data_IF_090896332768
#
_entry.id   IF_090896332768
#
_cell.length_a   1.000
_cell.length_b   1.000
_cell.length_c   1.000
_cell.angle_alpha   90.00
_cell.angle_beta   90.00
_cell.angle_gamma   90.00
#
_symmetry.space_group_name_H-M   'P 1'
#
loop_
_entity.id
_entity.type
_entity.pdbx_description
1 polymer ?
#
# COMPACT_ATOMS: atom_id res chain seq x y z
N UNK A 1 -10.45 -23.64 22.35
CA UNK A 1 -11.20 -22.35 22.21
C UNK A 1 -11.16 -21.27 21.08
N UNK A 2 -12.54 -21.04 20.18
CA UNK A 2 -12.45 -20.56 19.11
C UNK A 2 -11.61 -19.06 18.96
N UNK A 3 -10.34 -19.02 18.83
CA UNK A 3 -9.95 -17.78 18.27
C UNK A 3 -11.03 -16.71 17.61
N UNK A 4 -11.52 -15.82 18.57
CA UNK A 4 -11.97 -15.02 18.09
C UNK A 4 -11.39 -13.68 17.16
N UNK A 5 -11.22 -14.23 15.37
CA UNK A 5 -10.82 -13.60 14.51
C UNK A 5 -11.10 -12.28 14.72
N UNK A 6 -10.39 -11.14 15.65
CA UNK A 6 -10.88 -9.67 15.42
C UNK A 6 -10.65 -9.03 14.20
N UNK A 7 -11.98 -8.38 13.44
CA UNK A 7 -12.14 -7.91 11.87
C UNK A 7 -10.70 -7.28 11.57
N UNK A 8 -9.87 -7.75 10.41
CA UNK A 8 -8.45 -7.46 10.21
C UNK A 8 -8.63 -5.97 9.47
N UNK A 9 -9.41 -5.08 9.31
CA UNK A 9 -9.22 -4.02 8.89
C UNK A 9 -10.47 -3.53 9.40
N UNK A 10 -10.48 -1.78 9.49
CA UNK A 10 -11.56 -0.83 10.07
C UNK A 10 -12.39 -0.29 8.84
N UNK A 11 -14.05 -0.14 9.45
CA UNK A 11 -14.62 0.16 8.35
C UNK A 11 -15.42 -0.94 7.42
N UNK A 12 -15.96 -0.87 6.61
CA UNK A 12 -17.28 -1.81 5.93
C UNK A 12 -16.16 -2.56 5.14
N UNK A 13 -16.16 -3.81 4.68
CA UNK A 13 -15.67 -5.05 4.01
C UNK A 13 -15.46 -4.10 2.49
N UNK A 14 -15.18 -4.56 1.52
CA UNK A 14 -14.15 -4.28 0.49
C UNK A 14 -15.12 -5.89 -0.30
N UNK A 15 -16.56 -6.41 -0.23
CA UNK A 15 -16.53 -7.10 -0.82
C UNK A 15 -17.95 -7.28 -1.68
N UNK A 16 -17.58 -7.83 -2.73
CA UNK A 16 -19.38 -8.09 -3.59
C UNK A 16 -19.23 -6.74 -4.75
N UNK A 17 -20.74 -6.47 -4.82
CA UNK A 17 -20.70 -4.76 -4.73
C UNK A 17 -20.45 -3.28 -5.04
N UNK A 18 -19.29 -3.33 -3.57
CA UNK A 18 -18.61 -2.22 -3.09
C UNK A 18 -17.34 -2.61 -3.85
N UNK A 19 -16.87 -3.58 -4.17
CA UNK A 19 -15.52 -3.80 -4.41
C UNK A 19 -15.29 -3.38 -5.90
N UNK A 20 -16.58 -3.93 -6.68
CA UNK A 20 -16.93 -3.38 -7.97
C UNK A 20 -17.22 -2.22 -8.55
N UNK A 21 -17.72 -1.41 -7.28
CA UNK A 21 -18.14 -0.01 -7.34
C UNK A 21 -17.00 0.52 -6.90
N UNK A 22 -15.89 0.22 -6.44
CA UNK A 22 -14.94 1.01 -5.88
C UNK A 22 -13.59 1.15 -6.99
N UNK A 23 -13.76 -0.26 -7.51
CA UNK A 23 -12.91 -0.75 -9.05
C UNK A 23 -13.09 0.76 -10.00
N UNK A 24 -14.56 0.79 -10.13
CA UNK A 24 -14.77 1.37 -11.29
C UNK A 24 -14.83 2.85 -11.25
N UNK A 25 -14.90 3.44 -9.69
CA UNK A 25 -14.16 4.84 -9.28
C UNK A 25 -12.81 5.29 -9.63
N UNK A 26 -12.02 4.16 -9.06
CA UNK A 26 -10.61 4.29 -9.18
C UNK A 26 -9.72 4.29 -10.34
N UNK A 27 -10.64 3.73 -11.63
CA UNK A 27 -10.67 3.34 -12.31
C UNK A 27 -10.10 5.01 -13.47
N UNK A 28 -10.44 6.05 -12.47
CA UNK A 28 -10.08 7.60 -13.49
C UNK A 28 -9.05 7.54 -12.59
N UNK A 29 -8.80 7.04 -12.00
CA UNK A 29 -6.84 7.34 -11.20
C UNK A 29 -5.84 6.90 -11.87
N UNK A 30 -6.40 6.12 -13.16
CA UNK A 30 -5.31 5.12 -14.19
C UNK A 30 -3.72 6.25 -14.34
N UNK A 31 -4.09 7.64 -14.12
CA UNK A 31 -2.60 8.59 -14.67
C UNK A 31 -2.08 8.38 -13.36
N UNK A 32 -2.35 8.65 -12.52
CA UNK A 32 -1.47 8.71 -11.02
C UNK A 32 -0.89 7.36 -11.00
N UNK A 33 -1.57 6.41 -11.20
CA UNK A 33 -1.18 4.65 -11.12
C UNK A 33 0.44 4.76 -12.22
N UNK A 34 -0.17 5.35 -12.94
CA UNK A 34 1.27 4.96 -14.32
C UNK A 34 2.22 6.12 -13.80
N UNK A 35 1.70 7.22 -13.38
CA UNK A 35 2.77 8.24 -12.65
C UNK A 35 3.57 7.85 -11.40
N UNK A 36 2.66 6.87 -11.07
CA UNK A 36 3.69 6.18 -9.53
C UNK A 36 4.47 5.26 -10.07
N UNK A 37 3.98 4.06 -10.92
CA UNK A 37 4.91 2.90 -11.19
C UNK A 37 5.73 3.75 -12.26
N UNK A 38 5.95 4.69 -12.87
CA UNK A 38 6.77 5.32 -13.49
C UNK A 38 8.44 6.20 -12.26
N UNK A 39 7.93 6.70 -11.70
CA UNK A 39 8.46 6.55 -10.30
C UNK A 39 9.32 5.97 -9.64
N UNK A 40 8.53 5.05 -9.27
CA UNK A 40 9.14 4.05 -8.41
C UNK A 40 10.30 3.08 -9.31
N UNK A 41 9.71 2.85 -10.57
CA UNK A 41 10.90 2.10 -11.61
C UNK A 41 11.78 3.11 -11.90
N UNK A 42 12.03 3.66 -11.58
CA UNK A 42 13.52 4.73 -11.09
C UNK A 42 14.26 4.22 -10.45
N UNK A 43 13.74 3.43 -9.07
CA UNK A 43 14.48 3.33 -7.94
C UNK A 43 14.27 1.79 -7.15
N UNK A 44 13.64 0.92 -8.09
CA UNK A 44 13.39 -0.65 -8.50
C UNK A 44 14.38 -0.85 -9.57
N UNK A 45 15.60 -1.82 -9.42
CA UNK A 45 16.16 -2.50 -9.80
C UNK A 45 15.77 -4.15 -11.13
N UNK A 46 15.84 -3.96 -12.33
CA UNK A 46 15.41 -5.14 -13.19
C UNK A 46 15.71 -5.90 -12.41
N UNK A 47 14.60 -6.74 -12.76
CA UNK A 47 14.60 -8.59 -12.27
C UNK A 47 14.15 -8.51 -10.48
N UNK A 48 13.87 -7.23 -10.22
CA UNK A 48 13.47 -7.37 -9.00
C UNK A 48 11.63 -8.04 -8.59
N UNK A 49 11.55 -8.65 -7.52
CA UNK A 49 10.26 -9.13 -6.65
C UNK A 49 9.75 -8.47 -6.33
N UNK A 50 8.62 -7.77 -6.56
CA UNK A 50 7.63 -6.53 -6.08
C UNK A 50 6.98 -7.05 -5.10
N UNK A 51 6.22 -6.82 -3.83
CA UNK A 51 4.79 -7.01 -3.62
C UNK A 51 4.05 -5.77 -3.33
N UNK A 52 3.05 -5.73 -4.02
CA UNK A 52 2.03 -4.81 -3.55
C UNK A 52 0.84 -4.89 -2.42
N UNK A 53 1.10 -4.42 -1.27
CA UNK A 53 0.04 -5.05 0.01
C UNK A 53 -1.18 -3.99 -0.55
N UNK A 54 -2.24 -4.64 -0.28
CA UNK A 54 -3.76 -4.19 -0.13
C UNK A 54 -3.74 -3.60 -1.75
N UNK A 55 -3.70 -4.41 -2.90
CA UNK A 55 -3.75 -3.53 -4.07
C UNK A 55 -4.71 -3.30 -4.80
N UNK A 56 -6.32 -3.72 -3.90
CA UNK A 56 -7.43 -3.38 -4.52
C UNK A 56 -7.83 -4.12 -5.87
N UNK A 57 -8.31 -3.26 -6.68
CA UNK A 57 -8.44 -3.69 -7.68
C UNK A 57 -6.94 -4.01 -8.96
N UNK A 58 -6.16 -3.73 -8.21
CA UNK A 58 -4.56 -4.09 -8.85
C UNK A 58 -3.76 -3.17 -9.69
N UNK A 59 -4.18 -2.07 -9.68
CA UNK A 59 -4.08 -0.87 -10.68
C UNK A 59 -2.58 -0.37 -10.90
N UNK A 60 -2.23 -0.23 -9.73
CA UNK A 60 -0.13 -0.35 -9.30
C UNK A 60 0.35 -1.18 -9.66
N UNK A 61 -0.45 -2.46 -9.57
CA UNK A 61 0.75 -3.59 -10.04
C UNK A 61 0.88 -3.94 -11.13
N UNK A 62 -0.58 -4.12 -11.64
CA UNK A 62 -0.31 -3.78 -13.58
C UNK A 62 0.56 -2.90 -13.99
N UNK A 63 0.38 -1.62 -13.62
CA UNK A 63 1.21 -0.79 -14.23
C UNK A 63 2.73 -0.83 -13.89
N UNK A 64 3.50 -1.81 -12.99
CA UNK A 64 4.74 -1.92 -12.72
C UNK A 64 5.16 -3.43 -13.34
N UNK A 65 4.02 -4.31 -13.55
CA UNK A 65 4.41 -5.36 -14.45
C UNK A 65 3.89 -5.35 -15.83
N UNK A 66 3.28 -3.99 -16.33
CA UNK A 66 3.45 -3.55 -17.69
C UNK A 66 4.86 -3.09 -18.36
N UNK A 67 5.65 -3.05 -17.30
CA UNK A 67 7.10 -2.21 -17.57
C UNK A 67 8.19 -3.41 -18.23
N UNK A 68 7.44 -5.03 -17.68
CA UNK A 68 9.05 -5.85 -18.06
C UNK A 68 9.76 -6.35 -17.44
N UNK A 69 9.91 -6.03 -16.29
CA UNK A 69 10.98 -6.48 -15.54
C UNK A 69 11.07 -6.48 -14.05
N UNK A 70 9.83 -6.83 -13.73
CA UNK A 70 9.82 -7.23 -12.20
C UNK A 70 8.32 -8.48 -12.06
N UNK A 71 8.82 -9.34 -11.06
CA UNK A 71 7.96 -10.63 -10.75
C UNK A 71 6.62 -9.41 -9.87
N UNK A 72 5.84 -9.23 -10.15
CA UNK A 72 4.86 -8.16 -9.68
C UNK A 72 3.75 -9.10 -8.59
N UNK A 73 3.83 -9.33 -7.45
CA UNK A 73 2.61 -10.16 -6.48
C UNK A 73 1.75 -8.74 -5.84
N UNK A 74 0.49 -9.18 -5.69
CA UNK A 74 -0.35 -8.79 -4.67
C UNK A 74 -1.11 -9.09 -4.16
N UNK A 75 -1.00 -9.07 -2.40
CA UNK A 75 -1.99 -9.04 -1.77
C UNK A 75 -2.98 -8.47 -0.86
N UNK A 76 -4.13 -9.19 -0.94
CA UNK A 76 -5.35 -8.31 -0.47
C UNK A 76 -6.14 -9.43 0.26
N UNK A 77 -6.66 -8.98 1.60
CA UNK A 77 -7.78 -9.42 2.11
C UNK A 77 -8.86 -9.67 1.67
N UNK A 78 -9.46 -8.86 0.51
CA UNK A 78 -10.61 -9.38 0.16
C UNK A 78 -10.62 -10.49 -1.34
N UNK A 79 -11.46 -11.22 -0.94
CA UNK A 79 -11.84 -12.10 -2.18
C UNK A 79 -12.12 -11.50 -3.33
N UNK A 80 -13.12 -10.59 -3.41
CA UNK A 80 -13.22 -9.90 -4.64
C UNK A 80 -12.30 -9.33 -4.91
N UNK A 81 -11.49 -8.25 -4.59
CA UNK A 81 -10.42 -7.28 -5.18
C UNK A 81 -9.31 -8.33 -5.73
N UNK A 82 -9.06 -9.59 -5.31
CA UNK A 82 -8.40 -10.23 -5.69
C UNK A 82 -8.89 -11.00 -7.05
N UNK A 83 -10.22 -11.00 -7.36
CA UNK A 83 -10.80 -11.55 -8.55
C UNK A 83 -10.85 -10.31 -9.42
N UNK A 84 -10.86 -9.07 -8.73
CA UNK A 84 -11.17 -8.16 -9.85
C UNK A 84 -9.90 -7.80 -10.48
N UNK A 85 -8.66 -8.14 -9.84
CA UNK A 85 -7.34 -7.64 -9.85
C UNK A 85 -6.86 -8.30 -11.51
N UNK A 86 -7.11 -9.79 -10.51
CA UNK A 86 -6.88 -10.67 -11.37
C UNK A 86 -7.54 -10.40 -13.03
N UNK A 87 -8.41 -10.54 -13.12
CA UNK A 87 -9.40 -9.83 -14.07
C UNK A 87 -9.05 -8.71 -15.25
N UNK A 88 -8.71 -7.81 -14.23
CA UNK A 88 -7.96 -6.51 -15.09
C UNK A 88 -6.59 -6.89 -15.63
N UNK A 89 -5.85 -7.50 -14.58
CA UNK A 89 -4.32 -8.37 -14.91
C UNK A 89 -4.68 -8.84 -16.53
N UNK A 90 -5.47 -9.84 -16.67
CA UNK A 90 -5.82 -10.77 -17.87
C UNK A 90 -6.01 -9.73 -18.95
N UNK A 91 -6.95 -8.49 -18.99
CA UNK A 91 -7.26 -7.90 -19.89
C UNK A 91 -6.06 -7.02 -20.23
N UNK A 92 -5.23 -6.88 -19.36
CA UNK A 92 -3.98 -5.79 -20.01
C UNK A 92 -3.03 -6.82 -20.65
N UNK A 93 -3.15 -8.42 -20.18
CA UNK A 93 -2.42 -9.15 -21.35
C UNK A 93 -0.89 -9.03 -20.11
N UNK A 94 -1.08 -8.93 -18.95
CA UNK A 94 0.29 -8.62 -18.03
C UNK A 94 -0.02 -10.00 -17.05
N UNK A 95 1.56 -10.53 -16.66
CA UNK A 95 1.75 -11.74 -15.62
C UNK A 95 1.46 -10.48 -13.95
N UNK A 96 0.63 -10.82 -12.95
CA UNK A 96 0.87 -10.61 -12.04
C UNK A 96 -0.09 -11.94 -10.99
N UNK A 97 0.90 -11.94 -9.88
CA UNK A 97 0.20 -13.20 -8.84
C UNK A 97 -0.23 -12.37 -8.12
N UNK A 98 -1.53 -12.22 -7.77
CA UNK A 98 -2.54 -11.76 -7.03
C UNK A 98 -3.35 -12.79 -5.65
N UNK A 99 -2.93 -13.02 -4.54
CA UNK A 99 -3.18 -13.76 -3.34
C UNK A 99 -4.08 -13.18 -2.66
N UNK A 100 -4.78 -14.02 -1.70
CA UNK A 100 -5.79 -13.38 -0.96
C UNK A 100 -5.33 -13.90 0.46
N UNK A 101 -4.81 -12.89 1.08
CA UNK A 101 -4.29 -12.60 2.77
C UNK A 101 -4.11 -11.99 3.23
N UNK A 102 -3.48 -11.80 4.40
CA UNK A 102 -3.69 -10.43 5.74
C UNK A 102 -2.41 -9.69 5.73
N UNK A 103 -2.30 -8.47 5.72
CA UNK A 103 -0.65 -7.38 5.79
C UNK A 103 -0.23 -8.25 6.88
N UNK A 104 -1.04 -8.27 8.12
CA UNK A 104 -0.65 -8.75 9.24
C UNK A 104 -0.26 -10.17 9.69
N UNK A 105 -0.39 -11.07 8.71
CA UNK A 105 0.43 -12.10 8.89
C UNK A 105 0.25 -13.22 7.28
N UNK A 106 1.50 -12.66 6.54
CA UNK A 106 1.27 -12.52 5.18
C UNK A 106 1.80 -14.26 4.84
N UNK A 107 1.29 -14.57 4.19
CA UNK A 107 1.90 -16.04 3.46
C UNK A 107 2.76 -16.32 2.38
N UNK A 108 3.89 -15.67 3.08
CA UNK A 108 5.07 -15.83 2.02
C UNK A 108 6.63 -16.39 3.01
N UNK A 109 7.77 -16.66 2.75
CA UNK A 109 8.55 -16.98 3.55
C UNK A 109 9.34 -15.26 3.59
N UNK A 110 9.93 -16.03 4.52
CA UNK A 110 11.56 -14.71 4.93
C UNK A 110 12.54 -14.29 3.82
N UNK A 111 12.50 -12.64 3.69
CA UNK A 111 13.06 -12.39 2.41
C UNK A 111 12.78 -12.95 0.91
N UNK A 112 11.68 -12.65 0.66
CA UNK A 112 11.11 -13.26 -0.69
C UNK A 112 10.92 -12.00 -1.73
N UNK A 113 11.26 -10.72 -1.29
CA UNK A 113 10.73 -9.48 -1.84
C UNK A 113 11.92 -8.72 -1.51
N UNK A 114 12.19 -7.92 -3.12
CA UNK A 114 12.92 -6.46 -3.09
C UNK A 114 12.94 -5.20 -2.60
N UNK A 115 11.08 -5.41 -2.97
CA UNK A 115 10.43 -3.99 -2.67
C UNK A 115 8.77 -4.49 -2.38
N UNK A 116 8.43 -3.39 -1.28
CA UNK A 116 7.42 -3.73 -0.81
C UNK A 116 6.35 -2.25 -1.15
N UNK A 117 5.17 -1.99 -1.40
CA UNK A 117 4.78 -1.05 -1.41
C UNK A 117 3.44 -1.18 -0.86
N UNK A 118 2.67 -0.30 -0.32
CA UNK A 118 1.27 -0.07 0.23
C UNK A 118 0.85 1.55 0.06
N UNK A 119 -0.54 1.35 -0.67
CA UNK A 119 -0.94 2.52 -1.38
C UNK A 119 -2.30 2.79 -0.72
N UNK A 120 -2.58 3.50 -0.21
CA UNK A 120 -3.89 3.85 0.30
C UNK A 120 -4.99 2.91 1.05
N UNK A 121 -4.38 2.31 1.92
CA UNK A 121 -5.12 1.11 2.41
C UNK A 121 -4.30 0.99 4.13
N UNK A 122 -2.67 1.57 3.77
CA UNK A 122 -2.34 1.19 5.90
C UNK A 122 -3.80 1.87 6.64
N UNK A 123 -4.20 2.57 6.74
CA UNK A 123 -5.11 3.27 7.64
C UNK A 123 -5.89 2.28 8.21
N UNK A 124 -6.47 1.67 7.37
CA UNK A 124 -7.71 0.55 7.70
C UNK A 124 -6.96 -0.73 8.08
N UNK A 125 -5.80 -0.86 8.39
CA UNK A 125 -5.05 -1.99 8.95
C UNK A 125 -5.75 -1.81 10.67
N UNK A 126 -6.01 -3.09 11.14
CA UNK A 126 -6.37 -3.18 12.84
C UNK A 126 -5.28 -3.20 13.67
N UNK A 127 -4.39 -3.64 12.49
CA UNK A 127 -2.75 -4.36 13.34
C UNK A 127 -1.93 -3.98 12.52
N UNK A 128 -1.82 -2.69 12.50
CA UNK A 128 -0.21 -1.47 11.63
C UNK A 128 0.93 -1.96 11.89
N UNK A 129 1.45 -2.60 13.19
CA UNK A 129 2.31 -2.77 13.76
C UNK A 129 2.83 -3.98 13.45
N UNK A 130 2.04 -4.86 13.42
CA UNK A 130 2.06 -6.21 12.45
C UNK A 130 2.65 -6.03 11.35
N UNK A 131 1.56 -5.49 10.67
CA UNK A 131 1.98 -5.02 9.23
C UNK A 131 3.06 -4.54 9.06
N UNK A 132 3.58 -3.92 9.45
CA UNK A 132 5.07 -3.14 9.31
C UNK A 132 6.14 -4.26 9.44
N UNK A 133 5.73 -5.16 10.45
CA UNK A 133 6.65 -6.81 10.73
C UNK A 133 7.15 -7.46 10.20
N UNK A 134 5.69 -8.08 9.42
CA UNK A 134 5.65 -8.82 8.43
C UNK A 134 6.27 -8.51 7.23
N UNK A 135 6.11 -6.57 6.79
CA UNK A 135 6.91 -5.94 5.34
C UNK A 135 8.41 -6.02 5.66
N UNK A 136 9.15 -6.16 7.07
CA UNK A 136 10.17 -6.60 7.36
C UNK A 136 10.51 -8.05 7.20
N UNK A 137 9.72 -8.50 7.72
CA UNK A 137 10.39 -10.62 7.41
C UNK A 137 10.33 -10.48 5.55
N UNK A 138 9.06 -10.51 5.39
CA UNK A 138 9.33 -10.53 3.71
C UNK A 138 9.98 -9.53 2.58
N UNK A 139 10.44 -8.91 3.44
CA UNK A 139 11.62 -8.30 2.95
C UNK A 139 13.42 -8.75 2.88
N UNK A 140 13.80 -9.02 1.63
CA UNK A 140 15.46 -9.13 1.77
C UNK A 140 16.30 -8.58 2.05
N UNK A 141 17.01 -8.35 2.88
CA UNK A 141 18.17 -7.44 3.40
C UNK A 141 18.90 -6.36 2.63
N UNK A 142 18.73 -5.50 2.72
CA UNK A 142 18.99 -4.55 1.48
C UNK A 142 17.55 -4.10 0.45
N UNK A 143 16.53 -4.73 0.73
CA UNK A 143 15.53 -4.05 0.68
C UNK A 143 15.01 -3.12 1.40
N UNK A 144 13.61 -2.31 0.67
CA UNK A 144 12.57 -1.00 0.98
C UNK A 144 11.15 -1.51 1.30
N UNK A 145 10.52 -1.51 2.15
CA UNK A 145 9.29 -1.00 2.29
C UNK A 145 8.97 0.81 1.86
N UNK A 146 7.98 1.00 1.06
CA UNK A 146 7.33 2.30 1.16
C UNK A 146 5.94 2.10 1.34
N UNK A 147 5.18 3.31 2.15
CA UNK A 147 3.52 3.32 2.73
C UNK A 147 3.14 4.54 2.02
N UNK A 148 2.60 4.69 1.51
CA UNK A 148 1.77 6.18 0.61
C UNK A 148 0.22 5.81 1.15
N UNK A 149 -0.24 6.91 2.19
CA UNK A 149 -1.26 7.09 2.87
C UNK A 149 -1.66 8.37 2.81
N UNK A 150 -3.13 8.99 2.96
CA UNK A 150 -3.47 9.89 3.73
C UNK A 150 -3.02 10.32 5.19
N UNK A 151 -2.83 11.21 5.06
CA UNK A 151 -2.35 12.30 7.02
C UNK A 151 -3.68 12.34 7.41
N UNK A 152 -3.37 12.04 9.06
CA UNK A 152 -4.81 12.23 9.55
C UNK A 152 -4.69 14.07 9.94
N UNK A 153 -3.59 15.19 9.88
CA UNK A 153 -3.98 16.33 10.38
C UNK A 153 -3.34 16.82 8.67
N UNK A 154 -4.33 16.07 7.69
CA UNK A 154 -4.79 16.89 6.53
C UNK A 154 -5.09 18.48 6.91
N UNK A 155 -5.16 19.60 6.31
CA UNK A 155 -6.21 20.45 6.49
C UNK A 155 -7.66 20.40 5.52
N UNK A 156 -8.44 20.51 6.14
CA UNK A 156 -9.71 20.37 5.59
C UNK A 156 -9.49 21.30 4.05
N UNK A 157 -9.12 22.61 4.28
CA UNK A 157 -9.15 23.25 2.82
C UNK A 157 -7.85 22.66 2.00
N UNK A 158 -6.89 21.62 2.13
CA UNK A 158 -6.77 21.61 1.18
C UNK A 158 -7.31 19.97 0.33
N UNK A 159 -7.72 19.71 1.14
CA UNK A 159 -9.21 18.69 1.14
C UNK A 159 -10.03 19.19 -0.03
N UNK A 160 -10.29 19.95 0.80
CA UNK A 160 -11.58 20.88 -0.40
C UNK A 160 -10.72 21.29 -1.53
N UNK A 161 -9.77 22.37 -1.90
CA UNK A 161 -9.30 22.52 -2.85
C UNK A 161 -8.80 21.65 -4.12
N UNK A 162 -8.48 20.18 -3.22
CA UNK A 162 -8.52 19.10 -4.11
C UNK A 162 -9.41 18.82 -4.84
N UNK A 163 -10.47 18.58 -4.04
CA UNK A 163 -11.88 17.85 -4.81
C UNK A 163 -12.79 18.45 -5.45
N UNK A 164 -12.42 20.40 -5.47
CA UNK A 164 -12.62 21.76 -6.01
C UNK A 164 -12.29 20.75 -7.46
N UNK A 165 -10.85 20.57 -7.66
CA UNK A 165 -10.19 20.59 -8.64
C UNK A 165 -10.65 19.30 -9.68
N UNK A 166 -11.14 18.49 -9.07
CA UNK A 166 -12.01 17.12 -9.62
C UNK A 166 -12.93 17.61 -10.28
N UNK A 167 -13.29 18.76 -10.72
CA UNK A 167 -14.77 19.04 -11.61
C UNK A 167 -16.20 18.71 -11.22
N UNK A 168 -16.21 17.88 -10.25
CA UNK A 168 -17.51 16.99 -9.95
C UNK A 168 -18.46 18.06 -9.90
N UNK A 169 -19.89 17.07 -10.00
CA UNK A 169 -21.43 17.89 -9.25
C UNK A 169 -21.14 18.44 -8.16
N UNK A 170 -21.95 19.42 -7.98
CA UNK A 170 -22.03 19.70 -6.19
C UNK A 170 -22.36 19.04 -5.04
N UNK A 171 -22.96 17.95 -5.83
CA UNK A 171 -23.62 16.82 -4.57
C UNK A 171 -22.52 16.02 -4.25
N UNK A 172 -21.79 15.57 -5.50
CA UNK A 172 -20.50 14.32 -5.82
C UNK A 172 -19.44 15.08 -4.67
N UNK A 173 -19.19 16.42 -4.96
CA UNK A 173 -18.28 17.38 -4.34
C UNK A 173 -18.41 17.00 -2.87
N UNK A 174 -19.75 17.84 -2.18
CA UNK A 174 -19.68 17.34 -1.03
C UNK A 174 -19.55 16.14 -0.58
N UNK A 175 -20.27 15.04 -0.96
CA UNK A 175 -20.30 13.30 -0.70
C UNK A 175 -18.45 12.92 -0.18
N UNK A 176 -17.79 13.26 -1.81
CA UNK A 176 -16.24 12.96 -1.60
C UNK A 176 -15.75 13.85 -1.08
N UNK A 177 -15.66 15.32 -0.55
CA UNK A 177 -15.23 15.87 0.82
C UNK A 177 -15.42 15.28 2.04
N UNK A 178 -16.50 15.03 2.48
CA UNK A 178 -17.33 14.02 3.47
C UNK A 178 -16.36 12.80 3.94
N UNK A 179 -15.93 12.16 3.00
CA UNK A 179 -15.95 10.67 2.40
C UNK A 179 -13.84 10.78 2.70
N UNK A 180 -13.35 11.89 2.44
CA UNK A 180 -11.96 12.21 2.55
C UNK A 180 -11.78 12.81 4.00
N UNK A 181 -12.66 13.53 4.47
CA UNK A 181 -12.73 13.94 6.23
C UNK A 181 -12.54 12.73 6.96
N UNK A 182 -13.67 12.19 6.64
CA UNK A 182 -13.77 10.52 7.42
C UNK A 182 -12.52 9.53 7.31
N UNK A 183 -11.92 9.43 6.14
CA UNK A 183 -11.14 8.47 5.82
C UNK A 183 -9.50 9.63 6.34
N UNK A 184 -9.55 10.47 6.12
CA UNK A 184 -8.41 11.21 7.26
C UNK A 184 -8.33 10.81 9.06
N UNK A 185 -9.63 10.78 9.46
CA UNK A 185 -9.67 10.35 10.73
C UNK A 185 -9.29 9.06 11.39
N UNK A 186 -9.25 8.45 10.24
CA UNK A 186 -8.60 6.86 10.64
C UNK A 186 -6.91 7.00 10.52
N UNK A 187 -6.62 7.88 9.38
CA UNK A 187 -5.19 7.86 9.10
C UNK A 187 -4.25 8.18 10.27
N UNK A 188 -3.14 8.36 9.92
CA UNK A 188 -1.87 8.02 11.04
C UNK A 188 -1.25 9.13 10.86
N UNK A 189 -0.50 9.96 12.20
CA UNK A 189 0.30 11.30 12.06
C UNK A 189 1.80 10.80 11.33
N UNK A 190 2.44 11.97 11.83
CA UNK A 190 4.38 11.65 11.32
C UNK A 190 4.88 10.83 12.47
N UNK A 191 3.76 11.60 13.80
CA UNK A 191 4.50 10.54 15.10
C UNK A 191 4.07 9.24 15.06
N UNK A 192 3.06 9.17 14.86
CA UNK A 192 2.29 7.61 14.63
C UNK A 192 3.30 6.84 13.63
N UNK A 193 3.64 7.18 12.56
CA UNK A 193 4.66 6.67 11.95
C UNK A 193 6.18 6.02 12.49
N UNK A 194 6.71 7.59 13.02
CA UNK A 194 7.59 6.92 13.51
C UNK A 194 7.96 5.92 15.27
N UNK A 195 6.71 6.26 15.04
CA UNK A 195 6.68 5.49 16.75
C UNK A 195 6.69 4.38 16.24
N UNK A 196 5.27 3.75 15.22
CA UNK A 196 5.56 2.36 14.60
C UNK A 196 6.31 1.98 13.97
N UNK A 197 7.50 2.76 13.49
CA UNK A 197 8.75 2.41 13.01
C UNK A 197 9.66 2.13 14.28
N UNK A 198 9.86 2.52 15.05
CA UNK A 198 10.46 2.78 16.53
C UNK A 198 10.36 1.32 17.30
N UNK A 199 9.52 0.83 17.47
CA UNK A 199 8.47 0.32 17.59
C UNK A 199 8.95 -1.26 17.10
N UNK A 200 8.32 -1.11 15.94
CA UNK A 200 9.33 -2.20 14.59
C UNK A 200 10.56 -2.93 14.23
N UNK A 201 11.01 -3.96 13.94
CA UNK A 201 12.02 -4.38 13.25
C UNK A 201 13.16 -3.55 12.26
N UNK A 202 12.04 -2.80 11.43
CA UNK A 202 12.88 -1.44 11.06
C UNK A 202 13.98 -0.39 11.69
N UNK A 203 13.30 -0.30 12.83
CA UNK A 203 14.02 1.12 14.21
C UNK A 203 13.88 2.30 13.65
N UNK A 204 13.63 2.87 12.18
CA UNK A 204 13.95 3.83 11.71
C UNK A 204 12.82 4.43 10.59
N UNK A 205 11.96 5.26 10.09
CA UNK A 205 11.48 5.39 8.69
C UNK A 205 11.75 6.58 8.19
N UNK A 206 12.09 7.18 7.12
CA UNK A 206 11.85 8.82 6.05
C UNK A 206 10.65 8.51 5.83
N UNK A 207 10.36 9.86 6.44
CA UNK A 207 9.10 10.03 6.31
C UNK A 207 8.62 11.78 5.54
N UNK A 208 8.04 11.69 4.14
CA UNK A 208 7.82 13.07 2.92
C UNK A 208 6.51 13.33 3.11
N UNK A 209 6.22 14.88 3.41
CA UNK A 209 4.81 14.92 3.43
C UNK A 209 4.47 15.86 2.33
N UNK A 210 3.02 15.21 2.02
CA UNK A 210 2.62 15.90 0.85
C UNK A 210 1.29 16.92 1.87
N UNK A 211 0.74 17.25 0.52
CA UNK A 211 -0.15 18.50 0.94
C UNK A 211 -1.47 17.04 1.78
N UNK A 212 -1.98 16.19 0.95
CA UNK A 212 -3.12 15.25 1.71
C UNK A 212 -2.50 13.68 2.79
N UNK A 213 -1.43 13.31 2.18
CA UNK A 213 -0.70 12.76 2.23
C UNK A 213 0.65 12.24 3.00
N UNK A 214 0.82 10.91 3.61
CA UNK A 214 2.51 10.77 3.86
C UNK A 214 2.98 9.84 2.71
N UNK A 215 4.23 9.70 2.34
CA UNK A 215 4.82 8.56 2.30
C UNK A 215 6.28 8.31 2.77
N UNK A 216 6.16 7.45 3.09
CA UNK A 216 7.06 6.31 4.27
C UNK A 216 7.82 5.37 3.88
N UNK A 217 9.20 6.04 3.89
CA UNK A 217 10.25 4.60 3.83
C UNK A 217 10.97 3.86 4.54
N UNK A 218 10.90 2.66 4.88
CA UNK A 218 11.69 1.92 5.41
C UNK A 218 12.62 0.87 4.69
N UNK A 219 14.12 0.65 5.48
CA UNK A 219 15.26 0.21 4.68
C UNK A 219 14.81 -1.25 5.79
N UNK A 220 15.06 -2.46 5.44
CA UNK A 220 15.58 -3.51 5.42
C UNK A 220 17.06 -3.38 5.38
N UNK A 221 17.97 -2.77 7.04
CA UNK A 221 19.55 -2.88 6.62
C UNK A 221 20.22 -4.40 6.00
N UNK A 222 20.91 -4.54 5.16
CA UNK A 222 21.97 -5.87 4.72
C UNK A 222 22.13 -6.22 6.35
N UNK A 223 22.63 -7.26 6.39
CA UNK A 223 23.10 -8.01 7.26
C UNK A 223 24.64 -7.60 7.23
N UNK A 224 24.95 -6.77 8.97
CA UNK A 224 26.55 -6.09 8.58
C UNK A 224 27.15 -7.78 8.95
N UNK A 225 28.27 -8.03 7.93
CA UNK A 225 29.00 -9.53 8.09
C UNK A 225 29.71 -9.09 9.21
N UNK A 226 30.15 -9.92 10.26
CA UNK A 226 31.38 -9.41 11.52
C UNK A 226 32.44 -9.24 10.58
N UNK A 227 33.23 -8.17 10.66
CA UNK A 227 34.62 -7.80 10.33
C UNK A 227 35.27 -9.26 11.23
N UNK A 228 35.88 -9.77 9.87
CA UNK A 228 36.95 -11.03 10.36
C UNK A 228 38.19 -10.08 10.57
N UNK A 229 38.31 -10.31 11.82
CA UNK A 229 39.26 -10.11 12.74
C UNK A 229 40.55 -10.74 12.21
N UNK A 230 41.38 -10.29 11.35
CA UNK A 230 42.19 -11.56 10.93
C UNK A 230 43.09 -11.49 11.94
N UNK A 231 43.23 -12.27 13.00
CA UNK A 231 45.13 -12.32 13.82
C UNK A 231 46.19 -12.64 13.10
#
# INVERSE_FOLDING_TARGET
MPVSYAKPYKGIGMEGAIASWYARNTQRDLAEFRSLAARLSKEISPGSRILEVAPGPGYLSIELAKRGQYEVTGLDISKSFVEIARKNAAGESVCVDFRRGNASAMPFEDNAFDFVVCRAAFKNFTQPLEAINEMFRVLKPGGRAIIIDLRRDAPRKVIGSYVDQLGLGWLDSVFTKLTLQLLTRRAHTIDDFQKMATDSRFGRCEITKTPMGLEVVVHKLPYLRPLEVAF
#
